data_IF_752104773244
#
_entry.id   IF_752104773244
#
_cell.length_a   1.000
_cell.length_b   1.000
_cell.length_c   1.000
_cell.angle_alpha   90.00
_cell.angle_beta   90.00
_cell.angle_gamma   90.00
#
_symmetry.space_group_name_H-M   'P 1'
#
loop_
_entity.id
_entity.type
_entity.pdbx_description
1 polymer ?
#
# COMPACT_ATOMS: atom_id res chain seq x y z
N UNK A 1 -20.22 18.40 -14.96
CA UNK A 1 -19.10 17.18 -14.26
C UNK A 1 -18.69 15.90 -14.88
N UNK A 2 -17.66 15.64 -14.79
CA UNK A 2 -17.46 14.31 -14.70
C UNK A 2 -18.65 13.33 -14.64
N UNK A 3 -18.68 11.99 -15.76
CA UNK A 3 -19.69 11.45 -15.39
C UNK A 3 -18.90 10.06 -15.35
N UNK A 4 -18.36 9.70 -13.94
CA UNK A 4 -17.33 8.77 -14.31
C UNK A 4 -18.28 7.16 -14.30
N UNK A 5 -17.55 6.30 -14.91
CA UNK A 5 -18.31 4.76 -14.97
C UNK A 5 -17.51 4.29 -13.95
N UNK A 6 -16.33 4.52 -12.97
CA UNK A 6 -15.80 3.46 -12.17
C UNK A 6 -14.99 4.67 -11.07
N UNK A 7 -14.55 4.51 -9.92
CA UNK A 7 -13.22 5.12 -8.94
C UNK A 7 -12.56 4.48 -9.25
N UNK A 8 -11.08 4.61 -9.29
CA UNK A 8 -9.66 4.61 -8.71
C UNK A 8 -9.41 5.29 -7.31
N UNK A 9 -9.51 4.82 -6.11
CA UNK A 9 -9.44 5.54 -4.82
C UNK A 9 -7.89 5.56 -4.44
N UNK A 10 -6.80 6.15 -4.68
CA UNK A 10 -5.69 5.90 -4.41
C UNK A 10 -5.27 7.01 -3.68
N UNK A 11 -6.05 8.19 -3.05
CA UNK A 11 -5.29 9.43 -1.94
C UNK A 11 -5.77 8.51 -0.66
N UNK A 12 -4.35 9.08 0.24
CA UNK A 12 -4.35 8.59 1.62
C UNK A 12 -3.28 9.27 2.03
N UNK A 13 -3.37 9.26 3.52
CA UNK A 13 -2.26 9.61 4.52
C UNK A 13 -0.96 8.52 4.68
N UNK A 14 -0.01 8.48 4.48
CA UNK A 14 0.96 7.16 3.86
C UNK A 14 2.12 7.52 4.68
N UNK A 15 2.23 8.26 5.27
CA UNK A 15 3.60 8.31 6.44
C UNK A 15 2.95 7.77 7.44
N UNK A 16 3.31 6.45 7.78
CA UNK A 16 3.31 5.39 8.97
C UNK A 16 3.55 6.12 10.25
N UNK A 17 4.43 6.36 10.33
CA UNK A 17 5.61 6.77 11.98
C UNK A 17 4.81 8.20 12.01
N UNK A 18 4.30 9.39 11.01
CA UNK A 18 3.87 10.43 11.25
C UNK A 18 2.39 10.41 11.47
N UNK A 19 1.76 9.24 11.37
CA UNK A 19 0.20 9.13 12.05
C UNK A 19 0.14 8.11 13.11
N UNK A 20 2.05 8.48 14.16
CA UNK A 20 1.31 8.13 15.44
C UNK A 20 1.61 9.84 16.15
N UNK A 21 1.81 10.45 15.86
CA UNK A 21 1.99 11.92 16.45
C UNK A 21 0.56 12.30 16.56
N UNK A 22 0.25 12.60 17.61
CA UNK A 22 -1.17 12.67 18.42
C UNK A 22 -1.69 13.77 17.77
N UNK A 23 -1.13 14.65 17.09
CA UNK A 23 -2.08 15.78 16.35
C UNK A 23 -2.27 15.68 14.96
N UNK A 24 -1.95 14.11 14.72
CA UNK A 24 -2.14 13.69 13.11
C UNK A 24 -3.26 12.95 12.77
N UNK A 25 -3.48 11.72 14.29
CA UNK A 25 -4.38 10.90 14.59
C UNK A 25 -5.59 11.34 13.77
N UNK A 26 -6.19 12.21 14.26
CA UNK A 26 -7.66 12.82 13.67
C UNK A 26 -7.24 12.87 11.88
N UNK A 27 -6.59 13.60 11.43
CA UNK A 27 -6.38 14.00 10.24
C UNK A 27 -6.40 12.57 9.29
N UNK A 28 -5.43 11.75 9.70
CA UNK A 28 -4.97 10.61 9.64
C UNK A 28 -6.76 9.59 9.34
N UNK A 29 -7.45 9.82 10.17
CA UNK A 29 -8.32 9.07 10.22
C UNK A 29 -9.80 9.57 9.19
N UNK A 30 -9.62 11.32 9.11
CA UNK A 30 -10.35 11.90 8.22
C UNK A 30 -10.35 11.64 6.73
N UNK A 31 -8.65 11.89 6.48
CA UNK A 31 -8.32 10.97 5.00
C UNK A 31 -8.39 9.78 4.49
N UNK A 32 -8.43 9.14 5.25
CA UNK A 32 -8.13 7.10 5.39
C UNK A 32 -9.40 6.73 5.32
N UNK A 33 -10.18 7.00 6.15
CA UNK A 33 -11.44 6.78 6.77
C UNK A 33 -12.85 7.46 6.00
N UNK A 34 -12.79 8.79 6.92
CA UNK A 34 -13.99 9.36 6.23
C UNK A 34 -13.98 9.96 4.64
N UNK A 35 -12.85 10.15 4.33
CA UNK A 35 -12.59 10.12 2.87
C UNK A 35 -13.10 9.21 2.64
N UNK A 36 -12.41 8.03 2.45
CA UNK A 36 -12.94 6.97 1.64
C UNK A 36 -14.56 6.96 1.90
N UNK A 37 -14.84 6.90 2.92
CA UNK A 37 -16.47 6.45 3.18
C UNK A 37 -17.65 7.61 2.05
N UNK A 38 -17.26 8.72 2.29
CA UNK A 38 -17.57 10.01 1.39
C UNK A 38 -17.49 9.43 -0.18
N UNK A 39 -16.00 9.13 -0.52
CA UNK A 39 -16.37 8.73 -2.29
C UNK A 39 -16.67 7.19 -2.23
N UNK A 40 -16.91 6.23 -1.07
CA UNK A 40 -18.16 4.86 -1.41
C UNK A 40 -19.38 5.79 -1.39
N UNK A 41 -19.97 6.49 -0.85
CA UNK A 41 -21.45 6.95 -0.81
C UNK A 41 -21.82 7.42 -2.21
N UNK A 42 -20.52 7.82 -2.25
CA UNK A 42 -20.71 9.25 -4.04
C UNK A 42 -20.89 7.97 -5.08
N UNK A 43 -19.81 6.90 -5.36
CA UNK A 43 -20.22 5.69 -5.84
C UNK A 43 -21.46 4.87 -5.58
N UNK A 44 -21.82 4.63 -4.37
CA UNK A 44 -22.99 4.17 -4.08
C UNK A 44 -24.41 5.12 -4.98
N UNK A 45 -24.53 6.74 -4.58
CA UNK A 45 -25.73 6.93 -5.13
C UNK A 45 -25.29 7.17 -6.76
N UNK A 46 -24.16 6.76 -8.07
CA UNK A 46 -23.80 6.67 -8.77
C UNK A 46 -24.41 5.50 -9.74
N UNK A 47 -24.80 4.59 -8.51
CA UNK A 47 -24.45 3.06 -9.04
C UNK A 47 -23.34 2.80 -9.62
N UNK A 48 -21.88 2.65 -9.26
CA UNK A 48 -20.35 2.85 -10.20
C UNK A 48 -19.69 1.96 -9.60
N UNK A 49 -18.48 1.08 -9.52
CA UNK A 49 -17.54 0.45 -9.18
C UNK A 49 -16.88 0.99 -8.54
N UNK A 50 -16.38 0.84 -7.38
CA UNK A 50 -14.99 1.22 -6.62
C UNK A 50 -14.12 0.77 -6.57
N UNK A 51 -12.66 1.08 -6.70
CA UNK A 51 -11.48 0.19 -6.53
C UNK A 51 -10.57 1.13 -5.14
N UNK A 52 -10.48 0.33 -4.20
CA UNK A 52 -9.82 0.87 -2.74
C UNK A 52 -8.55 0.25 -2.75
N UNK A 53 -7.58 1.22 -2.62
CA UNK A 53 -6.21 1.01 -2.36
C UNK A 53 -5.82 0.89 -1.15
N UNK A 54 -5.63 -0.52 -0.83
CA UNK A 54 -5.15 -0.95 0.88
C UNK A 54 -3.97 -1.45 0.94
N UNK A 55 -3.81 -1.83 2.09
CA UNK A 55 -2.14 -2.85 3.05
C UNK A 55 -2.60 -3.34 3.51
N UNK A 56 -0.99 -4.35 3.54
CA UNK A 56 -0.69 -5.47 4.26
C UNK A 56 -0.95 -4.65 5.90
N UNK A 57 -0.35 -3.46 6.09
CA UNK A 57 -0.95 -2.91 7.56
C UNK A 57 -2.19 -3.01 8.37
N UNK A 58 -3.46 -3.76 8.10
CA UNK A 58 -4.46 -4.00 8.38
C UNK A 58 -4.35 -5.57 9.44
N UNK A 59 -3.34 -6.18 9.27
CA UNK A 59 -2.23 -7.27 9.88
C UNK A 59 -1.77 -6.97 10.84
N UNK A 60 -1.21 -8.01 11.86
CA UNK A 60 -0.42 -7.92 12.87
C UNK A 60 1.11 -8.27 12.53
N UNK A 61 1.54 -8.88 11.37
CA UNK A 61 2.50 -8.99 10.76
C UNK A 61 3.17 -10.36 11.55
N UNK A 62 1.94 -10.98 12.38
CA UNK A 62 2.52 -12.44 12.64
C UNK A 62 2.12 -13.60 12.31
N UNK A 63 2.94 -14.58 12.10
CA UNK A 63 3.05 -16.17 11.29
C UNK A 63 4.27 -16.20 10.23
N UNK A 64 4.44 -17.79 10.14
CA UNK A 64 5.32 -17.47 9.44
C UNK A 64 4.62 -18.70 7.67
N UNK A 65 3.56 -17.55 7.34
CA UNK A 65 3.08 -18.13 6.30
C UNK A 65 2.36 -16.43 5.68
N UNK A 66 2.24 -16.14 4.39
CA UNK A 66 1.51 -15.21 3.57
C UNK A 66 0.03 -15.13 3.46
N UNK A 67 -0.05 -13.92 4.10
CA UNK A 67 -1.84 -13.83 4.95
C UNK A 67 -2.37 -13.97 3.21
N UNK A 68 -4.06 -14.09 3.11
CA UNK A 68 -4.25 -14.63 1.84
C UNK A 68 -5.63 -13.47 1.88
N UNK A 69 -6.27 -12.97 0.64
CA UNK A 69 -7.43 -12.40 1.32
C UNK A 69 -8.54 -12.07 1.50
N UNK A 70 -8.85 -13.79 1.80
CA UNK A 70 -10.11 -14.18 2.56
C UNK A 70 -9.68 -14.50 4.05
N UNK A 71 -8.65 -14.20 4.71
CA UNK A 71 -8.61 -14.31 5.80
C UNK A 71 -8.73 -12.47 6.70
N UNK A 72 -9.52 -12.87 7.81
CA UNK A 72 -10.24 -11.56 8.29
C UNK A 72 -10.02 -11.43 9.83
N UNK A 73 -8.63 -11.99 10.17
CA UNK A 73 -7.93 -11.70 11.76
C UNK A 73 -7.15 -10.67 10.84
N UNK A 74 -8.36 -9.10 11.31
CA UNK A 74 -7.65 -8.08 11.01
C UNK A 74 -6.97 -7.35 12.74
N UNK A 75 -5.43 -7.06 12.74
CA UNK A 75 -4.92 -6.60 13.63
C UNK A 75 -4.15 -5.60 13.61
N UNK A 76 -4.46 -4.43 13.11
CA UNK A 76 -3.36 -3.40 12.82
C UNK A 76 -2.83 -2.95 14.35
N UNK A 77 -1.03 -2.75 13.94
CA UNK A 77 -0.82 -2.55 14.82
C UNK A 77 -0.49 -0.86 14.94
N UNK A 78 -0.37 -0.07 14.24
CA UNK A 78 -0.29 1.16 14.55
C UNK A 78 -1.59 2.27 13.95
N UNK A 79 -1.67 3.35 13.96
CA UNK A 79 -2.91 4.16 13.33
C UNK A 79 -3.24 3.94 12.12
N UNK A 80 -1.89 3.97 10.78
CA UNK A 80 -2.15 4.26 9.68
C UNK A 80 -2.91 3.17 9.41
N UNK A 81 -2.58 1.68 9.94
CA UNK A 81 -3.53 0.04 9.58
C UNK A 81 -4.60 0.13 9.92
N UNK A 82 -5.12 0.57 11.27
CA UNK A 82 -6.45 1.30 11.64
C UNK A 82 -7.16 1.76 10.52
N UNK A 83 -6.93 2.88 9.93
CA UNK A 83 -7.49 4.13 9.46
C UNK A 83 -7.48 3.24 8.11
N UNK A 84 -6.66 2.67 7.47
CA UNK A 84 -7.28 2.23 6.36
C UNK A 84 -7.56 0.63 6.16
N UNK A 85 -7.86 0.27 7.08
CA UNK A 85 -8.78 -1.11 7.48
C UNK A 85 -10.34 -0.40 7.85
N UNK A 86 -10.74 0.71 8.29
CA UNK A 86 -11.53 1.40 8.86
C UNK A 86 -12.20 1.76 7.34
N UNK A 87 -11.08 2.57 6.38
CA UNK A 87 -11.89 2.42 4.96
C UNK A 87 -12.37 1.27 3.69
N UNK A 88 -11.61 0.10 4.36
CA UNK A 88 -12.18 -1.58 3.61
C UNK A 88 -13.57 -1.39 4.29
N UNK A 89 -13.72 -1.67 5.28
CA UNK A 89 -14.78 -1.48 6.24
C UNK A 89 -16.12 -0.53 6.05
N UNK A 90 -15.68 0.66 5.68
CA UNK A 90 -17.02 1.56 4.93
C UNK A 90 -17.10 0.92 3.13
N UNK A 91 -16.24 0.85 2.50
CA UNK A 91 -16.40 0.39 1.25
C UNK A 91 -17.41 -1.12 1.35
N UNK A 92 -17.37 -1.81 2.13
CA UNK A 92 -17.75 -3.35 2.15
C UNK A 92 -19.10 -3.36 2.43
N UNK A 93 -19.45 -1.85 3.78
CA UNK A 93 -20.63 -1.61 4.03
C UNK A 93 -21.52 -1.02 3.15
N UNK A 94 -20.92 -0.04 2.17
CA UNK A 94 -21.78 0.87 0.92
C UNK A 94 -22.05 -0.10 0.17
N UNK A 95 -20.96 -0.55 -0.47
CA UNK A 95 -21.41 -1.30 -1.93
C UNK A 95 -21.26 -3.11 -2.12
N UNK A 96 -21.93 -3.04 -3.08
CA UNK A 96 -21.35 -4.41 -3.69
C UNK A 96 -20.68 -5.11 -4.55
N UNK A 97 -20.39 -3.64 -5.59
CA UNK A 97 -19.36 -3.59 -6.70
C UNK A 97 -18.12 -3.03 -5.78
N UNK A 98 -17.37 -3.50 -5.98
CA UNK A 98 -16.09 -3.12 -5.26
C UNK A 98 -14.73 -4.06 -5.74
N UNK A 99 -13.79 -3.09 -5.30
CA UNK A 99 -12.28 -4.03 -5.52
C UNK A 99 -11.47 -3.00 -4.29
N UNK A 100 -10.93 -4.21 -2.91
CA UNK A 100 -10.35 -4.01 -2.16
C UNK A 100 -8.88 -4.05 -2.80
N UNK A 101 -7.69 -3.53 -3.29
CA UNK A 101 -6.56 -4.14 -3.57
C UNK A 101 -5.56 -4.10 -2.05
N UNK A 102 -5.12 -4.90 -1.36
CA UNK A 102 -3.79 -4.90 -0.34
C UNK A 102 -2.55 -4.46 -1.00
N UNK A 103 -1.83 -3.93 -0.73
CA UNK A 103 -0.52 -3.71 -1.58
C UNK A 103 0.42 -2.99 0.14
N UNK A 104 1.88 -3.98 -0.43
CA UNK A 104 3.11 -3.96 0.52
C UNK A 104 3.91 -3.06 -0.56
N UNK A 105 5.00 -2.66 0.09
CA UNK A 105 6.65 -2.17 -0.04
C UNK A 105 6.34 -1.65 -1.35
N UNK A 106 5.58 -0.62 -1.76
CA UNK A 106 5.27 -0.16 -3.04
C UNK A 106 6.38 0.89 -3.36
N UNK A 107 7.06 1.25 -4.53
CA UNK A 107 8.08 1.78 -4.83
C UNK A 107 7.64 2.07 -6.37
N UNK A 108 8.91 3.29 -7.14
CA UNK A 108 8.34 3.41 -7.86
C UNK A 108 9.31 4.65 -8.80
N UNK A 109 9.23 5.27 -9.99
CA UNK A 109 10.27 6.20 -10.41
C UNK A 109 9.83 7.74 -9.70
N UNK A 110 8.72 8.04 -9.34
CA UNK A 110 8.33 9.17 -8.41
C UNK A 110 7.96 9.07 -6.94
N UNK A 111 8.29 10.32 -5.80
CA UNK A 111 8.00 10.02 -4.82
C UNK A 111 9.04 9.60 -4.47
N UNK A 112 8.72 9.41 -2.74
CA UNK A 112 9.79 8.93 -1.74
C UNK A 112 9.25 7.77 -1.74
N UNK A 113 10.53 6.86 -1.61
CA UNK A 113 9.99 5.34 -1.67
C UNK A 113 11.72 4.72 -1.14
N UNK A 114 11.36 3.43 -0.78
CA UNK A 114 12.71 2.92 0.26
C UNK A 114 13.80 2.73 -0.73
N UNK A 115 14.14 2.56 -2.51
CA UNK A 115 14.83 2.59 -2.58
C UNK A 115 15.64 4.08 -2.74
N UNK A 116 15.05 4.98 -2.80
CA UNK A 116 15.75 6.35 -2.93
C UNK A 116 16.14 6.73 -1.67
N UNK A 117 15.55 6.30 -0.30
CA UNK A 117 15.88 6.49 0.93
C UNK A 117 17.48 5.50 0.63
N UNK A 118 16.98 4.24 0.66
CA UNK A 118 18.67 3.58 0.72
C UNK A 118 19.65 4.00 -0.54
N UNK A 119 19.32 4.63 -1.11
CA UNK A 119 20.36 5.39 -2.28
C UNK A 119 20.56 7.02 -1.86
N UNK A 120 20.20 7.08 -0.60
CA UNK A 120 20.09 8.59 -0.64
C UNK A 120 20.99 8.32 0.57
N UNK A 121 20.79 7.87 1.62
CA UNK A 121 21.27 7.47 3.00
C UNK A 121 23.13 6.64 2.78
N UNK A 122 22.90 5.85 1.58
CA UNK A 122 24.44 5.44 1.57
C UNK A 122 25.69 6.12 0.72
N UNK A 123 24.89 7.51 0.33
CA UNK A 123 25.80 8.76 -0.17
C UNK A 123 26.49 9.16 1.05
N UNK A 124 26.02 8.97 2.20
CA UNK A 124 26.63 9.84 3.69
C UNK A 124 26.85 9.11 4.65
N UNK A 125 26.44 7.51 4.42
CA UNK A 125 26.65 6.62 5.69
C UNK A 125 27.81 5.42 5.28
N UNK A 126 28.49 4.95 5.63
CA UNK A 126 29.15 4.01 5.23
C UNK A 126 28.70 2.96 5.80
N UNK A 127 28.07 2.47 6.80
CA UNK A 127 27.28 1.37 7.19
C UNK A 127 25.60 2.00 7.38
N UNK A 128 25.22 0.85 7.37
CA UNK A 128 23.68 1.05 7.16
C UNK A 128 22.78 -0.51 8.18
N UNK A 129 21.85 -0.14 9.31
CA UNK A 129 21.09 -1.62 10.09
C UNK A 129 20.00 -1.58 9.19
N UNK A 130 19.53 -2.22 8.99
CA UNK A 130 18.00 -2.46 7.92
C UNK A 130 17.77 -3.47 8.94
N UNK A 131 15.97 -3.82 8.99
CA UNK A 131 15.14 -4.52 9.16
C UNK A 131 15.64 -6.09 8.52
N UNK A 132 15.71 -7.03 9.54
CA UNK A 132 15.68 -8.78 8.38
C UNK A 132 14.94 -9.66 8.91
N UNK A 133 14.15 -9.63 10.19
CA UNK A 133 12.81 -10.17 10.74
C UNK A 133 11.52 -10.00 9.85
N UNK A 134 11.21 -8.61 9.04
CA UNK A 134 10.25 -8.21 8.29
C UNK A 134 10.29 -8.83 6.57
N UNK A 135 9.48 -9.67 6.60
CA UNK A 135 9.51 -10.27 4.98
C UNK A 135 8.14 -9.82 4.51
N UNK A 136 8.53 -9.49 3.09
CA UNK A 136 7.98 -9.08 1.96
C UNK A 136 7.75 -9.04 0.78
N UNK A 137 6.83 -8.59 -0.19
CA UNK A 137 7.45 -8.66 -1.49
C UNK A 137 7.31 -7.04 -1.89
N UNK A 138 8.12 -6.70 -3.12
CA UNK A 138 7.91 -5.24 -3.06
C UNK A 138 6.72 -4.93 -4.46
N UNK A 139 6.27 -4.00 -4.62
CA UNK A 139 5.23 -4.00 -5.65
C UNK A 139 5.72 -2.29 -6.31
N UNK A 140 5.87 -2.55 -7.43
CA UNK A 140 6.46 -1.49 -8.33
C UNK A 140 5.13 -1.01 -9.20
N UNK A 141 5.06 0.19 -8.97
CA UNK A 141 3.46 1.31 -9.12
C UNK A 141 3.42 1.38 -10.66
N UNK A 142 4.39 1.28 -11.34
CA UNK A 142 4.04 1.05 -13.32
C UNK A 142 3.30 -0.28 -13.35
N UNK A 143 3.67 -1.33 -12.94
CA UNK A 143 3.27 -2.81 -12.92
C UNK A 143 1.75 -2.63 -12.28
N UNK A 144 1.57 -2.10 -10.55
CA UNK A 144 0.40 -1.78 -10.37
C UNK A 144 -0.64 -1.15 -10.85
N UNK A 145 -0.07 -0.35 -11.70
CA UNK A 145 -1.02 0.89 -12.48
C UNK A 145 -1.94 0.07 -13.32
N UNK A 146 -1.32 -0.66 -14.01
CA UNK A 146 -1.55 -1.24 -15.77
C UNK A 146 -2.66 -2.55 -14.91
N UNK A 147 -2.53 -3.15 -13.83
CA UNK A 147 -3.16 -4.25 -13.12
C UNK A 147 -4.48 -3.30 -12.49
N UNK A 148 -4.37 -2.54 -12.02
CA UNK A 148 -5.74 -2.09 -11.58
C UNK A 148 -6.63 -1.50 -12.19
N UNK A 149 -5.94 -0.94 -13.64
CA UNK A 149 -6.98 -0.49 -15.10
C UNK A 149 -7.07 -1.95 -15.36
N UNK A 150 -6.94 -2.85 -15.50
CA UNK A 150 -7.36 -3.76 -16.18
C UNK A 150 -8.40 -5.08 -15.52
N UNK A 151 -8.48 -4.76 -13.77
CA UNK A 151 -9.49 -5.23 -13.31
C UNK A 151 -10.37 -3.85 -13.17
N UNK A 152 -10.37 -3.07 -13.01
CA UNK A 152 -11.38 -2.38 -12.85
C UNK A 152 -12.77 -2.50 -13.99
N UNK A 153 -12.34 -2.82 -15.40
CA UNK A 153 -12.48 -3.01 -16.54
C UNK A 153 -13.53 -4.35 -16.49
N UNK A 154 -13.32 -5.38 -15.39
CA UNK A 154 -13.69 -6.50 -14.68
C UNK A 154 -14.97 -6.71 -14.29
N UNK A 155 -15.76 -7.69 -14.00
CA UNK A 155 -16.67 -7.32 -12.76
C UNK A 155 -16.50 -8.68 -12.14
N UNK A 156 -15.18 -8.68 -11.44
CA UNK A 156 -14.54 -10.07 -10.57
C UNK A 156 -14.51 -9.16 -9.65
N UNK A 157 -15.47 -8.58 -8.72
CA UNK A 157 -15.25 -7.71 -7.44
C UNK A 157 -14.85 -8.70 -6.38
N UNK A 158 -14.43 -7.58 -5.11
CA UNK A 158 -13.70 -8.58 -4.00
C UNK A 158 -12.85 -8.19 -3.50
N UNK A 159 -12.17 -8.72 -2.99
CA UNK A 159 -10.80 -8.41 -1.80
C UNK A 159 -9.55 -9.00 -2.62
N UNK A 160 -8.45 -8.20 -2.97
CA UNK A 160 -7.21 -8.95 -3.40
C UNK A 160 -6.02 -8.38 -2.92
N UNK A 161 -4.86 -9.29 -2.79
CA UNK A 161 -3.16 -8.67 -2.43
C UNK A 161 -2.92 -8.74 -3.84
N UNK A 162 -2.37 -7.51 -4.42
CA UNK A 162 -1.46 -7.44 -5.39
C UNK A 162 0.25 -7.02 -5.05
N UNK A 163 0.95 -7.47 -5.63
CA UNK A 163 2.30 -7.61 -5.86
C UNK A 163 3.32 -8.11 -7.30
N UNK A 164 4.27 -7.40 -7.41
CA UNK A 164 5.20 -8.32 -8.50
C UNK A 164 5.62 -9.75 -8.08
N UNK A 165 5.81 -10.69 -9.37
CA UNK A 165 6.28 -11.49 -9.27
C UNK A 165 8.10 -11.78 -8.61
N UNK A 166 8.16 -13.28 -7.82
CA UNK A 166 9.41 -12.76 -7.03
C UNK A 166 9.03 -14.04 -5.74
N UNK A 167 10.50 -13.75 -5.16
CA UNK A 167 10.19 -14.68 -3.81
C UNK A 167 9.77 -13.41 -2.46
N UNK A 168 9.21 -13.83 -1.75
CA UNK A 168 9.87 -12.86 -0.31
C UNK A 168 11.58 -12.88 -0.02
N UNK A 169 11.20 -11.83 0.49
CA UNK A 169 12.13 -10.69 0.88
C UNK A 169 12.30 -10.41 2.19
N UNK A 170 13.73 -9.92 3.40
CA UNK A 170 13.58 -8.99 4.09
C UNK A 170 13.66 -7.66 3.47
N UNK A 171 13.52 -6.79 4.48
CA UNK A 171 14.01 -5.13 4.33
C UNK A 171 15.32 -4.79 3.82
N UNK A 172 16.44 -6.19 4.82
CA UNK A 172 17.55 -5.97 4.42
C UNK A 172 18.36 -6.76 3.22
N UNK A 173 17.29 -7.24 2.62
CA UNK A 173 17.84 -8.25 1.35
C UNK A 173 17.45 -7.29 -0.04
N UNK A 174 16.59 -6.56 0.28
CA UNK A 174 16.11 -5.65 -0.34
C UNK A 174 16.66 -4.42 -0.49
N UNK A 175 17.68 -3.97 0.63
CA UNK A 175 18.63 -2.94 0.53
C UNK A 175 19.87 -3.32 -0.13
N UNK A 176 20.19 -4.55 0.00
CA UNK A 176 21.74 -5.33 -0.20
C UNK A 176 20.96 -5.10 -1.79
N UNK A 177 20.37 -5.71 -2.36
CA UNK A 177 20.24 -5.92 -3.90
C UNK A 177 19.80 -4.22 -4.68
N UNK A 178 19.71 -3.56 -3.83
CA UNK A 178 19.74 -2.01 -4.39
C UNK A 178 21.04 -1.48 -4.44
N UNK A 179 21.75 -1.39 -3.48
CA UNK A 179 23.20 -0.97 -3.30
C UNK A 179 24.10 -2.26 -4.42
N UNK A 180 23.20 -3.64 -4.60
CA UNK A 180 24.40 -4.18 -5.51
C UNK A 180 24.42 -3.79 -7.29
N UNK A 181 22.82 -3.66 -7.46
CA UNK A 181 22.26 -2.66 -8.74
C UNK A 181 22.86 -1.66 -8.91
N UNK A 182 23.24 -0.27 -7.81
CA UNK A 182 23.29 0.99 -7.96
C UNK A 182 25.41 0.92 -8.23
N UNK A 183 25.55 0.02 -7.59
CA UNK A 183 27.20 0.15 -8.20
C UNK A 183 27.33 -0.70 -9.18
N UNK A 184 26.66 -1.62 -9.76
CA UNK A 184 26.51 -2.05 -10.95
C UNK A 184 25.87 -0.91 -12.28
N UNK A 185 25.46 0.25 -12.08
CA UNK A 185 24.92 1.51 -12.49
C UNK A 185 25.94 2.35 -12.46
N UNK A 186 27.46 2.17 -11.88
CA UNK A 186 27.90 3.07 -11.25
C UNK A 186 27.64 4.35 -10.35
N UNK A 187 26.76 4.36 -9.84
CA UNK A 187 26.25 5.13 -8.49
C UNK A 187 27.10 5.19 -7.60
N UNK A 188 27.76 6.21 -6.80
CA UNK A 188 28.81 6.69 -5.67
C UNK A 188 27.84 6.28 -4.57
N UNK A 189 28.14 5.00 -4.15
CA UNK A 189 26.67 4.75 -3.10
C UNK A 189 28.10 3.63 -1.81
N UNK A 190 28.93 4.33 -0.68
CA UNK A 190 29.60 3.35 0.03
C UNK A 190 28.67 2.22 0.75
#
# INVERSE_FOLDING_TARGET
GANPDGVIHCAAWTAVDAAEEEENKEKVMAVNASGTRYIAEVCKDLAIPMMYISTDYIFDGQGEAPWTPDQQNYAPLNVYGASKLAGEQAVKELLSDYFIVRIAWVFGTHGNNFIRTMLNVGKTHDTLTVVDDQIGTPTYTFDLARLLVDMIETKEYGIYHATNEGGYISWYDFACEIFRQAAALGYDCY
#
